data_IF_356364528983
#
_entry.id   IF_356364528983
#
_cell.length_a   1.000
_cell.length_b   1.000
_cell.length_c   1.000
_cell.angle_alpha   90.00
_cell.angle_beta   90.00
_cell.angle_gamma   90.00
#
_symmetry.space_group_name_H-M   'P 1'
#
loop_
_entity.id
_entity.type
_entity.pdbx_description
1 polymer ?
#
# COMPACT_ATOMS: atom_id res chain seq x y z
N UNK A 1 1.51 -1.81 29.60
CA UNK A 1 1.22 -0.84 28.71
C UNK A 1 0.06 -1.48 27.69
N UNK A 2 -1.13 -1.38 28.03
CA UNK A 2 -1.97 -2.53 27.43
C UNK A 2 -2.50 -1.52 25.76
N UNK A 3 -2.27 -1.61 25.19
CA UNK A 3 -3.30 -1.22 23.67
C UNK A 3 -4.77 -1.80 23.67
N UNK A 4 -5.49 -1.19 24.12
CA UNK A 4 -7.08 -1.60 23.15
C UNK A 4 -7.15 -0.93 22.25
N UNK A 5 -7.87 -2.00 21.13
CA UNK A 5 -8.17 -1.63 19.60
C UNK A 5 -9.40 -1.21 19.86
N UNK A 6 -9.91 0.18 19.44
CA UNK A 6 -11.30 0.54 19.39
C UNK A 6 -11.68 0.16 17.34
N UNK A 7 -12.78 -0.16 17.45
CA UNK A 7 -13.91 -0.56 16.14
C UNK A 7 -13.08 0.53 15.18
N UNK A 8 -13.01 -0.25 13.87
CA UNK A 8 -12.84 0.76 12.40
C UNK A 8 -14.36 0.93 12.13
N UNK A 9 -14.07 2.74 11.87
CA UNK A 9 -14.97 3.38 10.87
C UNK A 9 -14.61 3.28 9.96
N UNK A 10 -15.07 3.01 8.53
CA UNK A 10 -14.18 3.28 7.57
C UNK A 10 -13.69 4.51 6.94
N UNK A 11 -13.72 5.17 8.08
CA UNK A 11 -13.17 6.45 7.53
C UNK A 11 -12.06 7.49 8.87
N UNK A 12 -11.37 6.16 9.37
CA UNK A 12 -10.64 6.23 10.43
C UNK A 12 -8.62 6.68 9.88
N UNK A 13 -8.32 7.73 10.23
CA UNK A 13 -6.99 7.88 9.66
C UNK A 13 -6.00 7.84 11.01
N UNK A 14 -5.49 6.60 11.85
CA UNK A 14 -4.30 6.82 13.16
C UNK A 14 -3.46 7.51 12.49
N UNK A 15 -2.59 8.78 13.04
CA UNK A 15 -0.90 8.98 12.76
C UNK A 15 -0.51 8.16 14.48
N UNK A 16 0.59 7.14 13.74
CA UNK A 16 1.63 6.83 14.47
C UNK A 16 2.85 7.36 14.88
N UNK A 17 2.59 7.79 16.61
CA UNK A 17 3.96 8.70 17.21
C UNK A 17 4.61 8.12 18.26
N UNK A 18 5.67 8.01 18.32
CA UNK A 18 6.72 7.85 19.30
C UNK A 18 7.57 8.96 19.86
N UNK A 19 7.28 9.29 21.67
CA UNK A 19 8.18 10.49 22.23
C UNK A 19 8.28 11.39 20.88
N UNK A 20 6.85 11.88 20.60
CA UNK A 20 6.51 13.52 19.48
C UNK A 20 7.11 13.50 18.06
N UNK A 21 7.64 12.18 17.85
CA UNK A 21 7.96 12.16 16.92
C UNK A 21 6.89 10.62 15.77
N UNK A 22 6.77 11.47 14.50
CA UNK A 22 5.58 10.43 13.78
C UNK A 22 6.35 9.30 12.90
N UNK A 23 6.11 8.34 12.97
CA UNK A 23 6.68 7.34 12.75
C UNK A 23 5.89 6.41 11.57
N UNK A 24 4.47 6.84 11.64
CA UNK A 24 3.48 6.54 10.16
C UNK A 24 2.27 6.64 10.48
N UNK A 25 1.33 6.63 9.19
CA UNK A 25 0.00 6.48 9.24
C UNK A 25 -0.65 5.43 8.71
N UNK A 26 -1.76 4.92 9.24
CA UNK A 26 -2.68 3.95 8.96
C UNK A 26 -4.11 4.30 8.55
N UNK A 27 -4.82 4.54 7.41
CA UNK A 27 -5.78 4.67 6.87
C UNK A 27 -6.34 3.78 5.91
N UNK A 28 -7.48 4.05 5.61
CA UNK A 28 -8.45 3.19 4.63
C UNK A 28 -7.68 3.63 3.10
N UNK A 29 -7.63 2.60 2.41
CA UNK A 29 -7.19 2.62 1.12
C UNK A 29 -7.42 3.70 -0.17
N UNK A 30 -6.39 4.66 -0.35
CA UNK A 30 -7.15 5.84 -1.16
C UNK A 30 -8.22 4.90 -1.87
N UNK A 31 -9.25 5.83 -2.16
CA UNK A 31 -10.26 5.36 -3.03
C UNK A 31 -9.91 6.16 -4.33
N UNK A 32 -9.53 5.38 -5.61
CA UNK A 32 -9.12 5.54 -6.95
C UNK A 32 -10.78 5.48 -8.00
N UNK A 33 -10.57 6.43 -9.01
CA UNK A 33 -11.30 6.46 -9.55
C UNK A 33 -11.11 4.79 -10.55
N UNK A 34 -12.16 4.03 -10.35
CA UNK A 34 -12.19 2.88 -10.98
C UNK A 34 -13.11 2.42 -12.30
N UNK A 35 -13.49 3.92 -12.75
CA UNK A 35 -14.39 3.81 -14.04
C UNK A 35 -12.82 4.27 -14.54
N UNK A 36 -11.99 5.19 -14.71
CA UNK A 36 -10.94 5.83 -15.61
C UNK A 36 -10.19 4.89 -15.38
N UNK A 37 -9.43 3.89 -14.60
CA UNK A 37 -9.27 2.52 -14.47
C UNK A 37 -9.76 1.56 -15.43
N UNK A 38 -10.74 1.31 -15.59
CA UNK A 38 -11.25 0.53 -16.56
C UNK A 38 -11.42 0.87 -17.87
N UNK A 39 -11.65 2.21 -18.22
CA UNK A 39 -11.43 2.83 -19.44
C UNK A 39 -9.87 3.03 -20.12
N UNK A 40 -9.17 2.67 -19.46
CA UNK A 40 -7.84 2.48 -19.66
C UNK A 40 -7.68 1.15 -20.33
N UNK A 41 -7.83 0.18 -19.50
CA UNK A 41 -7.71 -1.06 -19.41
C UNK A 41 -8.24 -1.35 -20.64
N UNK A 42 -9.52 -0.83 -21.17
CA UNK A 42 -10.15 -1.43 -22.15
C UNK A 42 -9.61 -0.81 -23.61
N UNK A 43 -9.14 0.44 -23.34
CA UNK A 43 -8.74 1.24 -24.25
C UNK A 43 -7.06 -0.08 -24.84
N UNK A 44 -6.17 -0.48 -23.54
CA UNK A 44 -5.14 -1.16 -23.26
C UNK A 44 -5.04 -2.30 -22.59
N UNK A 45 -5.39 -3.17 -23.36
CA UNK A 45 -5.99 -4.57 -22.88
C UNK A 45 -4.54 -5.39 -22.09
N UNK A 46 -4.19 -5.39 -20.39
CA UNK A 46 -2.77 -5.79 -20.67
C UNK A 46 -2.74 -7.19 -21.34
N UNK A 47 -1.04 -7.48 -21.94
CA UNK A 47 -0.65 -8.57 -22.17
C UNK A 47 0.33 -9.31 -21.96
N UNK A 48 0.60 -10.17 -22.01
CA UNK A 48 1.87 -10.88 -21.45
C UNK A 48 3.08 -10.38 -20.87
N UNK A 49 3.50 -9.40 -22.03
CA UNK A 49 4.76 -8.92 -21.58
C UNK A 49 4.60 -7.78 -20.44
N UNK A 50 3.28 -6.84 -20.61
CA UNK A 50 3.31 -6.24 -19.43
C UNK A 50 2.96 -7.09 -17.83
N UNK A 51 2.21 -8.33 -18.14
CA UNK A 51 2.27 -8.91 -16.79
C UNK A 51 3.86 -9.50 -16.34
N UNK A 52 4.71 -9.58 -17.30
CA UNK A 52 6.37 -9.84 -17.30
C UNK A 52 7.09 -8.42 -16.43
N UNK A 53 6.65 -7.43 -17.21
CA UNK A 53 7.06 -6.32 -16.44
C UNK A 53 6.97 -6.16 -15.19
N UNK A 54 5.17 -6.13 -14.81
CA UNK A 54 4.63 -6.01 -13.46
C UNK A 54 5.40 -7.10 -12.75
N UNK A 55 5.64 -8.07 -13.26
CA UNK A 55 5.72 -9.62 -12.19
C UNK A 55 7.63 -9.43 -12.10
N UNK A 56 8.17 -8.80 -12.46
CA UNK A 56 9.69 -8.01 -12.44
C UNK A 56 9.97 -6.80 -11.83
N UNK A 57 9.11 -6.13 -11.93
CA UNK A 57 8.86 -4.90 -10.99
C UNK A 57 8.96 -5.50 -9.39
N UNK A 58 7.49 -6.20 -9.05
CA UNK A 58 7.29 -6.38 -7.76
C UNK A 58 8.29 -7.05 -6.73
N UNK A 59 8.96 -8.21 -8.12
CA UNK A 59 10.09 -8.58 -7.49
C UNK A 59 11.50 -7.83 -6.73
N UNK A 60 11.76 -6.70 -7.81
CA UNK A 60 12.67 -5.52 -7.34
C UNK A 60 11.97 -4.68 -5.65
N UNK A 61 10.89 -4.65 -5.95
CA UNK A 61 10.47 -3.81 -4.70
C UNK A 61 9.81 -4.60 -3.69
N UNK A 62 9.40 -5.77 -3.99
CA UNK A 62 9.66 -6.99 -2.47
C UNK A 62 11.10 -6.91 -1.71
N UNK A 63 11.46 -6.27 -0.47
CA UNK A 63 11.78 -6.21 0.37
C UNK A 63 12.58 -7.61 0.68
N UNK A 64 13.84 -7.96 0.39
CA UNK A 64 14.69 -9.67 0.49
C UNK A 64 14.02 -10.30 2.37
N UNK A 65 14.06 -11.07 2.52
CA UNK A 65 13.81 -11.88 3.86
C UNK A 65 14.51 -10.87 5.19
N UNK A 66 15.70 -10.41 4.90
CA UNK A 66 15.94 -9.52 5.86
C UNK A 66 15.98 -7.84 5.89
N UNK A 67 15.01 -7.57 4.96
CA UNK A 67 15.05 -6.15 5.21
C UNK A 67 14.04 -5.87 6.50
N UNK A 68 14.71 -5.48 7.15
CA UNK A 68 14.21 -5.56 8.96
C UNK A 68 14.07 -4.20 9.24
N UNK A 69 13.01 -3.14 9.04
CA UNK A 69 13.05 -2.08 9.48
C UNK A 69 13.81 -1.72 10.56
N UNK A 70 14.45 -1.01 11.14
CA UNK A 70 14.95 0.05 10.43
C UNK A 70 16.17 0.22 9.60
N UNK A 71 16.78 -0.70 9.51
CA UNK A 71 18.36 -0.43 8.24
C UNK A 71 18.18 -1.23 7.20
N UNK A 72 16.99 -0.72 6.40
CA UNK A 72 16.60 -1.06 5.09
C UNK A 72 16.36 0.40 4.38
#
# INVERSE_FOLDING_TARGET
MRLTAAAVSRNFTAVITRAGRRLGLIGPAPTGDATALNTILAAHRPDEDFARDVHTTRGLLTPGPNASWPDA
#
